data_IF_288013554679
#
_entry.id   IF_288013554679
#
_cell.length_a   1.000
_cell.length_b   1.000
_cell.length_c   1.000
_cell.angle_alpha   90.00
_cell.angle_beta   90.00
_cell.angle_gamma   90.00
#
_symmetry.space_group_name_H-M   'P 1'
#
loop_
_entity.id
_entity.type
_entity.pdbx_description
1 polymer ?
#
# COMPACT_ATOMS: atom_id res chain seq x y z
N UNK A 1 -1.84 -33.44 18.04
CA UNK A 1 -1.11 -31.95 17.86
C UNK A 1 -2.11 -30.97 17.44
N UNK A 2 -3.16 -30.10 17.85
CA UNK A 2 -3.56 -29.36 17.18
C UNK A 2 -2.89 -28.36 16.69
N UNK A 3 -2.47 -28.11 14.77
CA UNK A 3 -2.00 -27.14 14.59
C UNK A 3 -2.37 -26.08 15.13
N UNK A 4 -1.21 -24.82 15.39
CA UNK A 4 -1.94 -23.85 15.62
C UNK A 4 -2.32 -22.89 14.45
N UNK A 5 -3.61 -22.16 14.63
CA UNK A 5 -3.88 -21.96 13.05
C UNK A 5 -2.32 -20.71 12.58
N UNK A 6 -2.39 -21.32 11.33
CA UNK A 6 -0.95 -20.50 10.74
C UNK A 6 -1.85 -18.46 10.98
N UNK A 7 -0.85 -18.31 11.21
CA UNK A 7 -0.89 -16.96 10.46
C UNK A 7 -0.85 -16.06 9.70
N UNK A 8 -1.55 -15.22 9.10
CA UNK A 8 -1.79 -14.51 7.94
C UNK A 8 -0.41 -14.18 7.60
N UNK A 9 -0.02 -14.12 6.06
CA UNK A 9 1.64 -13.84 5.96
C UNK A 9 0.70 -12.54 5.08
N UNK A 10 1.23 -10.89 5.43
CA UNK A 10 1.46 -9.69 4.22
C UNK A 10 2.51 -9.56 4.20
N UNK A 11 2.46 -8.28 3.02
CA UNK A 11 3.79 -7.63 2.24
C UNK A 11 3.02 -6.55 2.28
N UNK A 12 3.89 -5.44 3.10
CA UNK A 12 3.57 -4.26 2.90
C UNK A 12 4.98 -3.68 2.36
N UNK A 13 4.37 -2.51 1.25
CA UNK A 13 5.38 -2.34 0.59
C UNK A 13 5.54 -1.10 1.49
N UNK A 14 6.58 -0.28 1.06
CA UNK A 14 7.35 1.33 1.56
C UNK A 14 6.87 1.25 3.21
N UNK A 15 7.10 0.02 4.12
CA UNK A 15 6.70 -0.09 5.74
C UNK A 15 7.96 0.91 6.55
N UNK A 16 8.80 1.58 6.18
CA UNK A 16 9.88 1.98 7.20
C UNK A 16 9.19 3.37 7.73
N UNK A 17 8.15 3.78 7.11
CA UNK A 17 7.93 5.14 7.85
C UNK A 17 6.22 5.13 7.47
N UNK A 18 5.71 6.35 8.23
CA UNK A 18 4.50 6.39 7.53
C UNK A 18 3.52 6.24 7.78
N UNK A 19 2.29 5.79 6.55
CA UNK A 19 1.30 5.16 6.14
C UNK A 19 1.45 3.56 6.57
N UNK A 20 2.64 3.08 5.77
CA UNK A 20 2.95 1.92 5.69
C UNK A 20 3.12 1.04 7.13
N UNK A 21 4.10 2.10 8.28
CA UNK A 21 4.55 1.50 9.10
C UNK A 21 3.74 1.33 9.81
N UNK A 22 2.44 2.69 10.10
CA UNK A 22 1.37 2.37 10.76
C UNK A 22 0.02 1.32 10.42
N UNK A 23 0.13 0.91 9.02
CA UNK A 23 -0.38 -0.60 8.46
C UNK A 23 0.51 -1.52 8.65
N UNK A 24 1.50 -1.65 9.40
CA UNK A 24 2.22 -2.99 9.43
C UNK A 24 2.28 -3.09 11.02
N UNK A 25 2.39 -2.11 11.97
CA UNK A 25 2.09 -2.28 13.59
C UNK A 25 0.60 -2.78 13.47
N UNK A 26 -0.48 -2.45 12.44
CA UNK A 26 -2.15 -2.55 12.94
C UNK A 26 -1.77 -4.03 12.65
N UNK A 27 -1.59 -4.43 11.74
CA UNK A 27 -1.42 -5.82 10.92
C UNK A 27 -1.19 -6.62 11.82
N UNK A 28 0.50 -6.49 12.47
CA UNK A 28 1.15 -7.34 13.81
C UNK A 28 0.04 -7.66 15.02
N UNK A 29 -0.44 -6.34 14.81
CA UNK A 29 -1.50 -6.32 16.72
C UNK A 29 -2.45 -7.21 16.24
N UNK A 30 -3.41 -7.44 14.88
CA UNK A 30 -4.41 -8.35 14.47
C UNK A 30 -4.19 -9.50 14.11
N UNK A 31 -2.16 -10.09 14.39
CA UNK A 31 -2.49 -11.32 14.18
C UNK A 31 -1.34 -11.77 13.00
N UNK A 32 -1.25 -10.65 11.90
CA UNK A 32 -0.54 -11.46 10.56
C UNK A 32 1.31 -10.95 11.19
N UNK A 33 1.85 -12.46 10.19
CA UNK A 33 3.14 -12.11 9.96
C UNK A 33 3.24 -11.29 8.95
N UNK A 34 4.99 -10.79 8.87
CA UNK A 34 4.63 -9.65 7.40
C UNK A 34 6.15 -9.29 6.99
N UNK A 35 6.06 -9.27 6.05
CA UNK A 35 7.18 -9.04 4.44
C UNK A 35 7.25 -7.84 4.63
N UNK A 36 8.17 -6.86 5.21
CA UNK A 36 8.22 -5.42 5.20
C UNK A 36 9.31 -4.96 4.14
N UNK A 37 8.75 -4.30 2.73
CA UNK A 37 9.71 -3.92 2.52
C UNK A 37 10.04 -2.06 2.53
N UNK A 38 12.02 -1.75 2.53
CA UNK A 38 11.53 -0.14 2.35
C UNK A 38 13.43 -0.33 1.12
N UNK A 39 13.31 1.12 0.94
CA UNK A 39 14.50 1.42 -0.29
C UNK A 39 15.81 2.21 0.47
N UNK A 40 15.76 3.11 1.28
CA UNK A 40 17.11 3.55 2.09
C UNK A 40 16.61 3.45 3.55
N UNK A 41 15.83 3.20 4.29
CA UNK A 41 15.52 3.85 5.95
C UNK A 41 15.63 2.53 6.47
N UNK A 42 17.23 1.77 6.71
CA UNK A 42 16.85 0.16 7.42
C UNK A 42 16.59 1.10 8.61
N UNK A 43 16.93 1.85 9.28
CA UNK A 43 16.70 1.77 10.61
C UNK A 43 15.31 2.17 11.09
N UNK A 44 14.75 2.66 10.12
CA UNK A 44 13.42 3.24 10.54
C UNK A 44 12.42 2.08 10.10
N UNK A 45 13.16 0.91 9.57
CA UNK A 45 12.13 -0.28 9.33
C UNK A 45 12.60 -1.37 9.97
N UNK A 46 13.65 -0.98 11.06
CA UNK A 46 14.39 -2.01 11.83
C UNK A 46 13.30 -1.56 13.01
N UNK A 47 13.24 -0.43 13.09
CA UNK A 47 12.11 0.04 14.42
C UNK A 47 10.77 -0.59 14.19
N UNK A 48 10.04 -0.21 13.10
CA UNK A 48 9.03 -0.55 12.84
C UNK A 48 8.74 -1.99 13.42
N UNK A 49 10.02 -3.01 12.54
CA UNK A 49 9.93 -4.47 13.11
C UNK A 49 9.92 -4.91 14.27
N UNK A 50 10.38 -4.19 14.97
CA UNK A 50 10.62 -4.79 16.75
C UNK A 50 9.48 -4.48 17.06
N UNK A 51 8.49 -2.82 16.69
CA UNK A 51 7.37 -3.11 17.07
C UNK A 51 6.22 -3.88 16.67
N UNK A 52 6.26 -4.99 15.98
CA UNK A 52 5.74 -5.28 15.20
C UNK A 52 6.17 -7.16 15.60
N UNK A 53 7.33 -7.15 15.87
CA UNK A 53 7.31 -8.10 16.52
C UNK A 53 7.31 -8.23 18.11
N UNK A 54 7.13 -7.37 18.83
CA UNK A 54 6.90 -7.12 20.18
C UNK A 54 5.09 -7.71 20.29
N UNK A 55 4.69 -7.64 19.07
CA UNK A 55 3.12 -7.72 18.73
C UNK A 55 2.74 -9.03 18.59
N UNK A 56 4.38 -9.99 18.66
CA UNK A 56 4.34 -11.37 18.29
C UNK A 56 4.43 -12.09 16.81
N UNK A 57 4.48 -10.84 16.01
CA UNK A 57 4.65 -11.20 14.62
C UNK A 57 5.63 -11.81 14.14
N UNK A 58 6.25 -12.89 12.93
CA UNK A 58 7.32 -12.74 12.56
C UNK A 58 7.51 -11.29 11.59
N UNK A 59 8.80 -11.11 11.50
CA UNK A 59 9.33 -9.93 10.22
C UNK A 59 10.19 -9.89 9.71
N UNK A 60 9.89 -10.06 8.39
CA UNK A 60 11.17 -9.93 7.33
C UNK A 60 11.30 -8.68 6.81
N UNK A 61 12.34 -8.51 6.75
CA UNK A 61 12.63 -6.90 6.34
C UNK A 61 13.56 -7.54 5.08
N UNK A 62 12.67 -6.59 3.62
CA UNK A 62 13.67 -6.65 2.33
C UNK A 62 13.77 -4.99 2.03
N UNK A 63 15.35 -4.74 1.33
CA UNK A 63 15.58 -3.87 1.10
C UNK A 63 15.45 -3.31 -0.31
N UNK A 64 14.36 -3.34 -1.26
CA UNK A 64 14.05 -2.85 -2.47
C UNK A 64 13.55 -1.45 -2.77
N UNK A 65 14.65 -1.39 -4.31
CA UNK A 65 14.04 -0.30 -4.37
C UNK A 65 12.86 -0.97 -5.92
N UNK A 66 11.60 -0.29 -5.84
CA UNK A 66 10.56 -0.46 -6.92
C UNK A 66 10.54 0.17 -8.00
N UNK A 67 11.22 1.01 -8.26
CA UNK A 67 11.52 2.13 -9.53
C UNK A 67 12.56 0.58 -10.27
N UNK A 68 12.93 -0.62 -9.91
CA UNK A 68 13.62 -2.00 -10.25
C UNK A 68 12.83 -3.03 -10.09
N UNK A 69 11.98 -3.23 -11.46
CA UNK A 69 10.82 -4.58 -11.33
C UNK A 69 11.88 -5.46 -11.24
N UNK A 70 12.56 -6.08 -11.66
CA UNK A 70 13.50 -7.08 -11.24
C UNK A 70 13.51 -7.50 -9.70
N UNK A 71 13.45 -5.99 -8.89
CA UNK A 71 13.58 -6.21 -7.41
C UNK A 71 12.44 -6.03 -6.76
N UNK A 72 11.04 -5.59 -7.63
CA UNK A 72 9.69 -5.75 -7.23
C UNK A 72 9.50 -7.41 -7.25
N UNK A 73 9.78 -7.69 -8.54
CA UNK A 73 9.34 -9.61 -8.54
C UNK A 73 9.91 -10.32 -7.79
N UNK A 74 11.15 -10.22 -7.24
CA UNK A 74 11.58 -10.82 -6.06
C UNK A 74 10.95 -11.14 -4.60
N UNK A 75 10.00 -10.12 -4.75
CA UNK A 75 8.99 -9.68 -2.92
C UNK A 75 8.63 -10.75 -2.80
N UNK A 76 7.53 -11.16 -3.62
CA UNK A 76 6.58 -12.46 -3.44
C UNK A 76 7.41 -13.59 -3.40
N UNK A 77 7.98 -13.85 -4.11
CA UNK A 77 9.21 -15.18 -4.06
C UNK A 77 10.16 -15.57 -3.11
N UNK A 78 10.53 -14.41 -2.43
CA UNK A 78 11.39 -14.05 -0.88
C UNK A 78 10.76 -14.50 -0.07
N UNK A 79 9.16 -13.83 -0.03
CA UNK A 79 8.31 -13.91 0.92
C UNK A 79 7.85 -15.38 1.51
N UNK A 80 7.69 -15.99 0.28
CA UNK A 80 6.60 -17.48 0.28
C UNK A 80 8.08 -18.20 0.67
N UNK A 81 9.80 -17.92 0.44
CA UNK A 81 10.84 -18.70 0.91
C UNK A 81 10.77 -18.83 2.50
N UNK A 82 10.59 -17.31 3.24
CA UNK A 82 10.59 -17.53 4.04
C UNK A 82 9.16 -18.13 5.15
N UNK A 83 8.24 -17.68 4.91
CA UNK A 83 6.86 -17.67 5.54
C UNK A 83 6.01 -19.14 5.36
N UNK A 84 6.43 -19.63 3.95
CA UNK A 84 5.98 -20.53 3.37
C UNK A 84 4.82 -20.57 2.64
N UNK A 85 3.86 -19.37 2.88
CA UNK A 85 2.81 -18.84 2.23
C UNK A 85 2.73 -17.36 2.17
N UNK A 86 1.97 -17.15 1.19
CA UNK A 86 1.66 -15.17 0.96
C UNK A 86 -0.28 -15.13 1.15
N UNK A 87 -0.76 -14.53 2.04
CA UNK A 87 -2.23 -14.44 1.84
C UNK A 87 -2.49 -13.00 1.71
N UNK A 88 -1.56 -11.71 1.66
CA UNK A 88 -1.69 -10.52 1.94
C UNK A 88 -1.04 -9.80 1.45
N UNK A 89 -1.16 -8.87 0.44
CA UNK A 89 -0.49 -7.37 0.06
C UNK A 89 -0.86 -6.53 -0.14
N UNK A 90 -0.34 -4.99 0.84
CA UNK A 90 -0.40 -4.20 0.85
C UNK A 90 0.51 -3.35 -0.25
N UNK A 91 -0.04 -2.61 -1.61
CA UNK A 91 0.78 -1.82 -2.21
C UNK A 91 0.77 -0.55 -1.79
N UNK A 92 1.16 0.06 -0.94
CA UNK A 92 1.65 1.09 -0.22
C UNK A 92 2.46 2.13 -0.92
N UNK A 93 3.99 1.51 -1.25
CA UNK A 93 4.97 2.23 -1.66
C UNK A 93 4.58 3.30 -2.61
N UNK A 94 5.16 4.32 -2.59
CA UNK A 94 4.69 5.37 -4.03
C UNK A 94 5.66 6.92 -3.83
N UNK A 95 5.72 7.51 -4.74
CA UNK A 95 6.49 8.69 -4.27
C UNK A 95 5.19 9.56 -5.23
N UNK A 96 5.61 11.04 -5.41
CA UNK A 96 4.52 11.95 -5.67
C UNK A 96 5.17 12.41 -7.16
N UNK A 97 6.65 12.15 -7.10
CA UNK A 97 7.33 12.96 -8.09
C UNK A 97 7.38 14.55 -8.00
N UNK A 98 7.58 15.74 -8.51
CA UNK A 98 7.96 17.08 -8.59
C UNK A 98 6.45 17.44 -8.24
N UNK A 99 6.15 18.57 -7.79
CA UNK A 99 5.41 19.60 -7.48
C UNK A 99 6.00 20.56 -7.85
N UNK A 100 4.34 21.00 -8.89
CA UNK A 100 4.28 21.89 -9.94
C UNK A 100 3.55 21.90 -11.01
N UNK A 101 3.62 22.95 -11.51
CA UNK A 101 2.68 23.08 -12.98
C UNK A 101 3.12 21.65 -13.96
N UNK A 102 2.07 21.25 -15.03
CA UNK A 102 2.18 20.25 -15.52
C UNK A 102 2.89 20.11 -16.44
N UNK A 103 3.86 22.01 -17.33
CA UNK A 103 4.66 21.97 -18.24
C UNK A 103 5.67 21.49 -17.44
N UNK A 104 6.39 22.09 -16.17
CA UNK A 104 7.27 22.37 -15.67
C UNK A 104 8.21 20.96 -15.03
N UNK A 105 7.49 19.80 -15.63
CA UNK A 105 8.02 18.26 -15.22
C UNK A 105 8.61 17.75 -16.74
N UNK A 106 9.46 16.69 -16.49
CA UNK A 106 10.23 15.87 -17.57
C UNK A 106 9.29 14.78 -17.95
N UNK A 107 8.96 14.30 -19.10
CA UNK A 107 8.76 12.92 -19.27
C UNK A 107 9.48 11.59 -18.41
N UNK A 108 10.72 11.81 -18.48
CA UNK A 108 11.88 10.83 -17.65
C UNK A 108 11.21 11.00 -15.86
N UNK A 109 10.89 11.89 -15.19
CA UNK A 109 10.02 12.30 -14.38
C UNK A 109 9.18 10.87 -13.65
N UNK A 110 7.65 11.20 -15.04
CA UNK A 110 6.76 10.63 -14.93
C UNK A 110 7.05 9.03 -15.38
N UNK A 111 8.03 8.85 -16.06
CA UNK A 111 8.57 7.60 -16.20
C UNK A 111 8.62 6.69 -14.95
N UNK A 112 9.91 7.50 -14.17
CA UNK A 112 10.37 6.91 -12.78
C UNK A 112 8.81 6.54 -11.70
N UNK A 113 8.15 7.85 -11.77
CA UNK A 113 6.80 8.01 -11.26
C UNK A 113 6.16 6.64 -11.74
N UNK A 114 5.73 6.66 -12.62
CA UNK A 114 5.03 5.48 -13.03
C UNK A 114 4.99 4.25 -12.69
N UNK A 115 6.55 3.72 -12.90
CA UNK A 115 7.70 2.64 -12.65
C UNK A 115 7.38 2.31 -10.97
N UNK A 116 7.06 3.19 -10.00
CA UNK A 116 7.39 3.20 -9.04
C UNK A 116 6.15 2.70 -8.47
N UNK A 117 4.61 3.64 -8.80
CA UNK A 117 3.46 3.60 -8.60
C UNK A 117 2.39 3.03 -9.35
N UNK A 118 3.02 2.42 -10.61
CA UNK A 118 2.00 1.38 -11.29
C UNK A 118 2.49 0.15 -11.53
N UNK A 119 4.02 0.40 -12.18
CA UNK A 119 4.72 -1.19 -12.99
C UNK A 119 4.77 -2.08 -11.72
N UNK A 120 5.51 -1.20 -10.76
CA UNK A 120 5.78 -2.12 -9.65
C UNK A 120 4.45 -2.73 -8.71
N UNK A 121 3.59 -2.59 -8.41
CA UNK A 121 2.32 -2.95 -7.99
C UNK A 121 1.15 -3.78 -9.11
N UNK A 122 1.41 -3.40 -10.38
CA UNK A 122 1.21 -4.77 -11.47
C UNK A 122 1.91 -5.99 -10.87
N UNK A 123 3.20 -5.93 -11.01
CA UNK A 123 4.37 -7.01 -10.95
C UNK A 123 4.08 -7.70 -9.61
N UNK A 124 4.14 -7.30 -8.11
CA UNK A 124 3.79 -7.53 -7.18
C UNK A 124 2.03 -8.39 -7.11
N UNK A 125 0.83 -7.33 -7.76
CA UNK A 125 -0.38 -7.89 -7.59
C UNK A 125 -0.22 -9.42 -8.55
N UNK A 126 0.37 -8.99 -9.48
CA UNK A 126 0.46 -10.59 -10.13
C UNK A 126 0.69 -11.55 -9.68
N UNK A 127 1.94 -11.72 -9.28
CA UNK A 127 2.77 -12.36 -8.31
C UNK A 127 2.12 -13.07 -6.81
N UNK A 128 1.77 -12.34 -6.71
CA UNK A 128 0.87 -12.14 -4.96
C UNK A 128 -0.68 -13.30 -5.13
N UNK A 129 -1.27 -12.42 -6.54
CA UNK A 129 -2.74 -12.87 -7.28
C UNK A 129 -2.37 -15.03 -7.84
N UNK A 130 -1.45 -15.08 -8.27
CA UNK A 130 -1.04 -16.16 -8.83
C UNK A 130 -0.38 -17.53 -8.02
N UNK A 131 -0.43 -16.80 -6.75
CA UNK A 131 0.08 -17.57 -5.32
C UNK A 131 -1.20 -17.62 -4.60
N UNK A 132 -1.98 -17.13 -4.54
CA UNK A 132 -3.69 -16.91 -3.95
C UNK A 132 -4.22 -17.87 -4.15
N UNK A 133 -4.74 -17.53 -5.36
CA UNK A 133 -5.38 -18.18 -6.31
C UNK A 133 -6.08 -19.83 -6.44
N UNK A 134 -7.38 -19.89 -5.42
CA UNK A 134 -7.47 -21.08 -5.40
C UNK A 134 -7.34 -22.53 -6.89
N UNK A 135 -7.80 -21.69 -7.98
CA UNK A 135 -7.39 -22.49 -9.48
C UNK A 135 -6.48 -23.10 -9.37
N UNK A 136 -5.38 -22.22 -8.44
CA UNK A 136 -3.77 -22.94 -8.98
C UNK A 136 -3.08 -23.37 -7.41
N UNK A 137 -4.07 -23.48 -6.92
CA UNK A 137 -3.22 -24.24 -5.53
C UNK A 137 -3.39 -23.61 -4.23
N UNK A 138 -3.34 -22.09 -4.67
CA UNK A 138 -3.54 -21.08 -3.33
C UNK A 138 -4.79 -21.79 -2.32
N UNK A 139 -4.97 -20.10 -1.48
CA UNK A 139 -5.85 -20.75 -0.50
C UNK A 139 -6.63 -19.41 -0.43
N UNK A 140 -6.52 -18.33 -1.19
CA UNK A 140 -7.37 -16.68 -1.26
C UNK A 140 -6.66 -16.15 -0.71
N UNK A 141 -7.11 -15.06 -0.88
CA UNK A 141 -6.02 -13.83 -0.19
C UNK A 141 -6.42 -12.48 -0.87
N UNK A 142 -6.00 -11.21 0.30
CA UNK A 142 -6.41 -9.77 -0.17
C UNK A 142 -5.50 -9.19 -0.70
N UNK A 143 -5.72 -8.44 -1.42
CA UNK A 143 -5.04 -7.31 -1.89
C UNK A 143 -5.88 -5.86 -1.46
N UNK A 144 -4.60 -5.25 -0.92
CA UNK A 144 -5.20 -3.48 -0.64
C UNK A 144 -4.13 -2.68 -1.70
N UNK A 145 -4.58 -1.76 -2.48
CA UNK A 145 -3.91 -0.97 -2.75
C UNK A 145 -3.92 0.31 -2.22
N UNK A 146 -3.00 1.41 -2.16
CA UNK A 146 -2.95 2.69 -1.25
C UNK A 146 -3.13 3.52 -2.71
N UNK A 147 -4.02 4.24 -2.73
CA UNK A 147 -4.26 5.30 -4.07
C UNK A 147 -4.38 6.73 -3.20
N UNK A 148 -5.17 7.84 -3.95
CA UNK A 148 -4.96 9.02 -3.10
C UNK A 148 -6.38 9.71 -3.50
N UNK A 149 -7.09 10.51 -3.14
CA UNK A 149 -7.73 11.66 -3.42
C UNK A 149 -7.27 12.16 -4.60
N UNK A 150 -6.12 12.18 -4.62
CA UNK A 150 -5.60 13.02 -6.11
C UNK A 150 -6.11 11.97 -7.36
N UNK A 151 -6.17 10.98 -7.46
CA UNK A 151 -7.02 9.86 -8.36
C UNK A 151 -8.49 10.21 -9.13
N UNK A 152 -9.27 11.31 -8.33
CA UNK A 152 -10.18 11.83 -8.51
C UNK A 152 -10.50 13.48 -9.07
N UNK A 153 -9.00 14.49 -8.39
CA UNK A 153 -9.30 15.58 -7.97
C UNK A 153 -8.29 15.77 -9.49
N UNK A 154 -7.81 14.84 -9.95
CA UNK A 154 -6.55 15.40 -11.17
C UNK A 154 -5.55 16.31 -10.51
N UNK A 155 -5.56 16.87 -9.23
CA UNK A 155 -4.15 17.28 -8.59
C UNK A 155 -4.08 18.77 -9.18
N UNK A 156 -4.55 19.48 -10.35
CA UNK A 156 -3.82 20.47 -11.18
C UNK A 156 -3.24 21.60 -10.37
N UNK A 157 -2.40 21.78 -11.24
CA UNK A 157 -1.15 23.12 -10.79
C UNK A 157 0.00 22.01 -9.36
N UNK A 158 -0.37 21.10 -9.32
CA UNK A 158 0.62 20.32 -8.30
C UNK A 158 1.16 19.11 -8.81
N UNK A 159 0.48 18.12 -8.66
CA UNK A 159 1.40 16.77 -9.34
C UNK A 159 -0.28 15.94 -10.49
N UNK A 160 -0.17 16.55 -11.33
CA UNK A 160 -0.99 15.82 -12.28
C UNK A 160 -0.47 14.19 -12.80
N UNK A 161 0.94 14.32 -13.07
CA UNK A 161 1.49 12.69 -13.06
C UNK A 161 0.82 11.87 -11.93
N UNK A 162 0.89 12.10 -10.75
CA UNK A 162 1.11 11.59 -9.51
C UNK A 162 -0.62 10.76 -9.57
N UNK A 163 -1.26 12.01 -9.56
CA UNK A 163 -2.81 11.97 -9.92
C UNK A 163 -2.72 10.68 -10.89
N UNK A 164 -2.73 10.31 -12.36
CA UNK A 164 -2.69 9.95 -13.12
C UNK A 164 -2.34 8.46 -12.67
N UNK A 165 -1.20 8.55 -12.16
CA UNK A 165 -1.16 7.00 -11.26
C UNK A 165 -1.59 6.46 -10.51
N UNK A 166 -2.26 6.94 -9.47
CA UNK A 166 -3.16 6.68 -8.66
C UNK A 166 -4.42 6.33 -9.17
N UNK A 167 -4.66 7.25 -10.48
CA UNK A 167 -6.09 6.28 -10.82
C UNK A 167 -5.78 5.47 -11.71
N UNK A 168 -4.61 5.13 -12.25
CA UNK A 168 -4.17 3.37 -12.90
C UNK A 168 -4.19 2.36 -12.00
N UNK A 169 -3.97 2.70 -10.42
CA UNK A 169 -4.34 2.00 -9.07
C UNK A 169 -5.34 1.81 -8.67
N UNK A 170 -6.57 2.62 -9.12
CA UNK A 170 -7.81 2.21 -8.80
C UNK A 170 -8.14 1.10 -9.88
N UNK A 171 -8.12 1.34 -11.52
CA UNK A 171 -8.26 0.72 -12.60
C UNK A 171 -8.00 -1.11 -12.19
N UNK A 172 -6.70 -0.61 -11.81
CA UNK A 172 -5.89 -2.32 -11.73
C UNK A 172 -6.92 -3.00 -10.73
N UNK A 173 -7.60 -2.19 -9.21
CA UNK A 173 -8.22 -2.65 -8.38
C UNK A 173 -9.43 -2.86 -8.81
N UNK A 174 -10.13 -2.22 -9.78
CA UNK A 174 -11.40 -2.57 -10.27
C UNK A 174 -11.67 -4.04 -11.47
N UNK A 175 -10.34 -3.92 -12.25
CA UNK A 175 -9.94 -5.58 -12.70
C UNK A 175 -9.87 -6.54 -12.06
N UNK A 176 -8.64 -6.41 -11.36
CA UNK A 176 -8.50 -7.72 -10.76
C UNK A 176 -9.78 -8.31 -10.12
N UNK A 177 -10.52 -7.04 -9.11
CA UNK A 177 -10.98 -7.98 -8.29
C UNK A 177 -12.23 -8.29 -8.93
N UNK A 178 -12.92 -8.27 -9.66
CA UNK A 178 -13.42 -8.89 -10.91
C UNK A 178 -13.40 -10.03 -11.41
N UNK A 179 -11.84 -10.15 -12.06
CA UNK A 179 -11.71 -10.95 -12.59
C UNK A 179 -11.02 -12.17 -11.36
N UNK A 180 -10.79 -11.92 -10.71
CA UNK A 180 -10.23 -13.33 -9.42
C UNK A 180 -11.07 -13.84 -8.31
N UNK A 181 -12.26 -12.44 -8.09
CA UNK A 181 -13.22 -12.63 -6.75
C UNK A 181 -13.63 -14.15 -7.10
N UNK A 182 -14.03 -14.76 -7.85
CA UNK A 182 -14.30 -15.76 -8.16
C UNK A 182 -12.91 -17.35 -7.44
N UNK A 183 -11.87 -16.36 -7.92
CA UNK A 183 -10.90 -17.56 -7.27
C UNK A 183 -10.04 -17.26 -5.90
N UNK A 184 -11.48 -16.90 -4.95
CA UNK A 184 -10.96 -16.36 -3.72
C UNK A 184 -10.30 -15.34 -3.20
N UNK A 185 -9.85 -14.37 -4.24
CA UNK A 185 -8.80 -13.45 -4.34
C UNK A 185 -9.96 -11.78 -3.85
N UNK A 186 -9.89 -10.75 -3.13
CA UNK A 186 -10.28 -9.63 -2.55
C UNK A 186 -9.25 -8.88 -2.94
N UNK A 187 -9.85 -7.57 -3.98
CA UNK A 187 -8.85 -6.61 -4.59
C UNK A 187 -9.37 -5.55 -3.82
N UNK A 188 -8.80 -4.29 -3.03
CA UNK A 188 -9.60 -3.07 -3.10
C UNK A 188 -8.72 -1.81 -2.78
N UNK A 189 -8.71 -0.76 -2.74
CA UNK A 189 -8.45 0.33 -2.36
C UNK A 189 -8.86 0.85 -1.27
N UNK A 190 -7.69 1.71 -0.55
CA UNK A 190 -7.41 2.94 0.09
C UNK A 190 -7.68 4.26 -0.46
N UNK A 191 -7.95 5.26 -0.45
CA UNK A 191 -7.33 6.44 -1.12
C UNK A 191 -7.83 7.54 0.34
N UNK A 192 -6.41 7.77 0.60
CA UNK A 192 -6.03 8.80 1.75
C UNK A 192 -6.21 9.98 1.08
N UNK A 193 -6.92 11.26 2.18
CA UNK A 193 -6.93 12.52 1.59
C UNK A 193 -5.82 12.83 1.93
N UNK A 194 -5.43 14.18 2.27
CA UNK A 194 -4.45 15.51 3.02
C UNK A 194 -4.04 14.53 4.54
N UNK A 195 -3.04 13.64 4.65
CA UNK A 195 -2.65 12.99 5.71
C UNK A 195 -1.09 13.21 6.27
N UNK A 196 -1.01 13.22 7.62
CA UNK A 196 0.13 13.82 8.51
C UNK A 196 1.15 12.62 8.33
N UNK A 197 2.18 12.81 7.19
CA UNK A 197 3.04 11.99 6.96
C UNK A 197 4.34 13.30 5.94
N UNK A 198 5.36 12.16 6.32
CA UNK A 198 6.87 12.36 5.80
C UNK A 198 6.62 13.38 3.78
N UNK A 199 5.60 11.90 3.33
CA UNK A 199 6.14 12.47 1.71
C UNK A 199 5.61 13.61 1.36
N UNK A 200 4.76 14.83 2.10
CA UNK A 200 4.60 16.22 1.72
C UNK A 200 6.19 17.01 1.85
N UNK A 201 7.22 16.69 2.78
CA UNK A 201 8.48 16.86 3.14
C UNK A 201 9.28 16.62 2.36
N UNK A 202 9.18 15.52 1.65
CA UNK A 202 9.84 14.90 0.59
C UNK A 202 9.59 15.59 -0.89
N UNK A 203 8.09 15.69 -0.57
CA UNK A 203 7.93 16.54 -1.85
C UNK A 203 8.00 18.55 -1.79
N UNK A 204 9.23 18.59 -0.63
CA UNK A 204 9.57 20.08 -0.48
C UNK A 204 8.18 21.07 0.20
N UNK A 205 7.13 20.57 0.92
CA UNK A 205 6.07 20.59 1.17
C UNK A 205 5.53 20.39 2.30
N UNK A 206 6.49 20.32 3.57
CA UNK A 206 6.20 20.33 4.79
C UNK A 206 5.28 20.13 5.49
N UNK A 207 4.90 21.88 5.30
CA UNK A 207 3.35 22.18 6.14
C UNK A 207 2.19 21.99 5.53
N UNK A 208 2.45 21.54 4.52
CA UNK A 208 1.15 21.14 3.48
C UNK A 208 0.07 20.86 3.87
N UNK A 209 0.22 19.81 5.09
CA UNK A 209 -1.13 19.19 6.03
C UNK A 209 -1.90 20.13 6.43
N UNK A 210 -1.25 21.00 7.14
CA UNK A 210 -2.03 22.11 8.29
C UNK A 210 -2.39 23.18 7.55
N UNK A 211 -1.44 23.59 6.37
CA UNK A 211 -1.80 24.90 5.30
C UNK A 211 -3.58 24.36 4.20
N UNK A 212 -3.40 22.77 4.28
CA UNK A 212 -4.70 22.35 3.93
C UNK A 212 -6.01 21.84 4.82
N UNK A 213 -5.55 22.30 5.95
CA UNK A 213 -7.06 21.59 7.38
C UNK A 213 -7.62 22.46 6.90
N UNK A 214 -7.71 23.61 6.56
CA UNK A 214 -9.45 24.80 6.69
C UNK A 214 -9.94 24.64 5.61
N UNK A 215 -9.52 23.66 4.71
CA UNK A 215 -10.29 23.52 3.06
C UNK A 215 -10.79 21.84 3.28
N UNK A 216 -10.64 21.03 4.56
CA UNK A 216 -11.19 19.60 5.20
C UNK A 216 -12.02 19.87 5.58
N UNK A 217 -13.62 19.38 5.18
CA UNK A 217 -14.86 19.35 5.75
C UNK A 217 -14.67 19.21 7.48
N UNK A 218 -13.85 17.82 8.42
CA UNK A 218 -13.19 17.37 9.15
C UNK A 218 -12.32 19.07 9.88
N UNK A 219 -11.76 19.74 8.85
CA UNK A 219 -10.83 20.83 9.52
C UNK A 219 -10.00 20.27 10.48
N UNK A 220 -9.44 18.94 9.76
CA UNK A 220 -7.99 18.69 9.96
C UNK A 220 -7.22 17.80 9.30
N UNK A 221 -6.06 17.61 8.95
CA UNK A 221 -5.47 16.31 8.10
C UNK A 221 -5.96 14.85 9.28
N UNK A 222 -5.97 14.15 8.26
CA UNK A 222 -5.99 12.56 8.85
C UNK A 222 -4.57 12.52 9.36
N UNK A 223 -4.30 10.93 10.47
CA UNK A 223 -4.01 10.53 11.06
C UNK A 223 -3.06 9.62 10.46
N UNK A 224 -1.97 8.54 10.26
CA UNK A 224 -1.94 7.44 9.90
C UNK A 224 -2.11 6.41 10.00
N UNK A 225 -2.92 6.46 11.58
CA UNK A 225 -3.33 5.20 12.09
C UNK A 225 -4.88 5.26 11.92
N UNK A 226 -5.49 6.33 11.21
CA UNK A 226 -6.52 6.52 10.62
C UNK A 226 -6.73 5.82 9.20
N UNK A 227 -5.57 5.66 8.88
CA UNK A 227 -5.11 5.13 7.21
C UNK A 227 -5.71 3.53 7.37
N UNK A 228 -4.56 2.81 8.67
CA UNK A 228 -4.23 1.69 9.27
C UNK A 228 -5.36 1.28 9.27
N UNK A 229 -6.40 1.72 9.84
CA UNK A 229 -7.86 1.18 10.27
C UNK A 229 -8.51 0.92 9.24
N UNK A 230 -9.01 1.42 7.77
CA UNK A 230 -9.43 1.19 6.74
C UNK A 230 -8.62 0.01 6.43
N UNK A 231 -7.18 0.11 6.42
CA UNK A 231 -6.88 -1.80 5.47
C UNK A 231 -6.68 -2.46 6.15
N UNK A 232 -6.88 -2.28 7.74
CA UNK A 232 -7.33 -3.57 8.53
C UNK A 232 -8.38 -4.37 8.46
N UNK A 233 -9.34 -3.65 8.16
CA UNK A 233 -10.88 -3.48 8.06
C UNK A 233 -10.60 -4.46 6.38
N UNK A 234 -10.13 -4.26 5.89
CA UNK A 234 -10.24 -5.03 4.37
C UNK A 234 -9.45 -6.62 4.45
N UNK A 235 -8.39 -6.44 5.37
CA UNK A 235 -7.79 -8.01 5.70
C UNK A 235 -8.49 -8.80 6.51
N UNK A 236 -9.98 -8.28 7.53
CA UNK A 236 -10.68 -9.33 8.70
C UNK A 236 -11.81 -9.55 7.54
N UNK A 237 -12.36 -10.43 9.04
CA UNK A 237 -13.50 -11.56 8.27
C UNK A 237 -14.66 -10.97 7.73
N UNK A 238 -15.03 -9.52 8.20
CA UNK A 238 -16.04 -8.41 8.17
C UNK A 238 -16.08 -8.05 6.97
N UNK A 239 -14.90 -7.77 6.49
CA UNK A 239 -14.90 -7.30 4.24
C UNK A 239 -15.03 -8.59 3.41
N UNK A 240 -15.37 -9.68 4.50
CA UNK A 240 -15.63 -11.35 3.53
C UNK A 240 -16.28 -10.64 1.97
N UNK A 241 -16.86 -10.11 1.93
CA UNK A 241 -18.01 -9.56 0.63
C UNK A 241 -17.49 -8.51 0.10
N UNK A 242 -16.56 -7.67 0.33
CA UNK A 242 -15.79 -6.81 0.32
C UNK A 242 -14.52 -6.64 -0.94
N UNK A 243 -15.06 -6.62 -2.31
CA UNK A 243 -13.94 -6.49 -3.28
C UNK A 243 -14.70 -5.23 -4.48
N UNK A 244 -13.18 -4.99 -4.91
CA UNK A 244 -13.39 -3.84 -5.97
C UNK A 244 -14.25 -2.39 -5.08
N UNK A 245 -13.72 -2.49 -3.89
CA UNK A 245 -14.40 -1.13 -3.25
C UNK A 245 -12.77 -0.10 -2.57
N UNK A 246 -13.16 1.32 -3.11
CA UNK A 246 -12.40 2.17 -2.98
C UNK A 246 -12.88 3.21 -1.66
N UNK A 247 -11.78 2.26 -0.67
CA UNK A 247 -12.66 3.18 1.24
C UNK A 247 -11.69 4.55 0.63
N UNK A 248 -12.61 5.45 0.99
CA UNK A 248 -12.08 7.32 1.14
C UNK A 248 -12.01 7.52 2.49
N UNK A 249 -10.40 7.27 2.86
CA UNK A 249 -9.97 7.95 3.97
C UNK A 249 -9.72 9.45 4.01
N UNK A 250 -10.67 10.57 4.53
CA UNK A 250 -10.31 11.72 3.52
C UNK A 250 -10.77 13.07 4.42
N UNK A 251 -11.64 12.74 5.28
CA UNK A 251 -12.29 13.89 5.94
C UNK A 251 -13.35 15.06 5.24
N UNK A 252 -13.85 13.91 4.35
CA UNK A 252 -15.42 14.61 3.58
C UNK A 252 -14.75 14.90 2.16
N UNK A 253 -13.66 15.17 1.75
CA UNK A 253 -12.80 15.33 1.15
C UNK A 253 -13.13 14.43 -0.75
#
# INVERSE_FOLDING_TARGET
>A
MTDAPTRPVTIITGASRGIGAAIAERLAADGHDLALTFREREADAADVARVCEASGARVMLLRIDLGDLDQAASVVPAAIAEFGTVTGLVNNAGITGRIGGFLDGSIEEAEHLFRVNVLAPIVLTRAAIAHMATDRGGIGGCVVNISSGAARSGAPNTYIPYAMSKAAINALTTGTSKEFGAVGVRVNTVSPGTTRTEIHAAAGRPNAPDERAPNIPMRRPGEVHEVAGAVAYLFSADASYTSGADIRVAGGN
#
